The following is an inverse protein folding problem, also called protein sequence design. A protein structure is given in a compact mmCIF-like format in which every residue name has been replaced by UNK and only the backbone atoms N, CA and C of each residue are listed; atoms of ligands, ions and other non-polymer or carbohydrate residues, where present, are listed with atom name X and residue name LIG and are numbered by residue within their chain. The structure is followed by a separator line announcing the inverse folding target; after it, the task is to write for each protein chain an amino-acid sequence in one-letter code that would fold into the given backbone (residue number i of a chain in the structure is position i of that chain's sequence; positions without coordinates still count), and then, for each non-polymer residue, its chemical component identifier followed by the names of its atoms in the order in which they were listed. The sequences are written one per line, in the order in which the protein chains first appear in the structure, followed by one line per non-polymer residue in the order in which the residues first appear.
data_IF_868894378043
#
_entry.id   IF_868894378043
#
_cell.length_a   1.000
_cell.length_b   1.000
_cell.length_c   1.000
_cell.angle_alpha   90.00
_cell.angle_beta   90.00
_cell.angle_gamma   90.00
#
_symmetry.space_group_name_H-M   'P 1'
#
loop_
_entity.id
_entity.type
_entity.pdbx_description
1 polymer ?
#
# COMPACT_ATOMS: atom_id res chain seq x y z
N UNK A 1 -14.73 13.50 -23.82
CA UNK A 1 -14.15 13.77 -22.32
C UNK A 1 -12.48 13.73 -22.66
N UNK A 2 -11.94 14.60 -22.27
CA UNK A 2 -10.58 14.78 -22.11
C UNK A 2 -9.81 13.67 -21.27
N UNK A 3 -8.86 13.06 -22.10
CA UNK A 3 -8.00 12.10 -21.16
C UNK A 3 -7.20 12.50 -20.07
N UNK A 4 -7.72 12.13 -18.93
CA UNK A 4 -6.71 12.71 -17.28
C UNK A 4 -5.61 11.71 -16.76
N UNK A 5 -4.47 12.44 -16.90
CA UNK A 5 -2.76 11.83 -16.43
C UNK A 5 -2.67 11.71 -15.15
N UNK A 6 -3.01 11.09 -14.52
CA UNK A 6 -2.20 9.88 -12.89
C UNK A 6 -0.94 9.51 -12.93
N UNK A 7 -0.35 9.81 -11.93
CA UNK A 7 1.04 8.85 -12.23
C UNK A 7 0.82 7.97 -10.77
N UNK A 8 0.77 7.01 -10.50
CA UNK A 8 0.94 6.06 -9.30
C UNK A 8 2.42 5.53 -9.24
N UNK A 9 3.16 6.45 -7.84
CA UNK A 9 3.88 6.03 -7.53
C UNK A 9 4.49 4.95 -6.48
N UNK A 10 5.41 4.32 -6.72
CA UNK A 10 5.69 2.99 -6.29
C UNK A 10 7.10 2.87 -5.62
N UNK A 11 7.16 2.62 -3.94
CA UNK A 11 8.28 2.39 -3.40
C UNK A 11 9.40 1.47 -4.38
N UNK A 12 8.96 0.31 -5.02
CA UNK A 12 9.66 -0.70 -5.98
C UNK A 12 10.27 0.72 -7.13
N UNK A 13 10.47 -0.77 -7.86
CA UNK A 13 10.64 -0.37 -8.98
C UNK A 13 9.27 -0.46 -10.41
N UNK A 14 8.94 0.18 -11.19
CA UNK A 14 8.22 0.83 -12.41
C UNK A 14 8.31 -0.08 -13.47
N UNK A 15 7.62 -1.05 -14.04
CA UNK A 15 5.78 -0.84 -14.09
C UNK A 15 5.81 -2.39 -12.86
N UNK A 16 4.48 -1.70 -12.59
CA UNK A 16 3.59 -2.69 -11.43
C UNK A 16 2.59 -3.29 -11.92
N UNK A 17 2.86 -3.77 -12.83
CA UNK A 17 2.27 -4.88 -13.39
C UNK A 17 0.97 -5.82 -12.67
N UNK A 18 1.48 -6.49 -11.78
CA UNK A 18 1.22 -6.88 -10.34
C UNK A 18 -0.10 -6.43 -9.85
N UNK A 19 0.14 -4.86 -9.46
CA UNK A 19 -1.23 -4.30 -9.01
C UNK A 19 -1.39 -3.70 -10.02
N UNK A 20 -1.57 -3.03 -11.22
CA UNK A 20 -2.21 -2.16 -12.17
C UNK A 20 -3.07 -3.07 -13.36
N UNK A 21 -2.58 -4.16 -13.37
CA UNK A 21 -3.67 -4.81 -13.83
C UNK A 21 -5.09 -5.07 -12.89
N UNK A 22 -4.74 -5.42 -11.86
CA UNK A 22 -6.12 -5.23 -10.71
C UNK A 22 -6.72 -3.97 -10.96
N UNK A 23 -6.38 -2.87 -10.73
CA UNK A 23 -6.46 -1.06 -10.48
C UNK A 23 -7.23 -0.80 -11.66
N UNK A 24 -6.54 -0.92 -13.03
CA UNK A 24 -7.07 -0.65 -14.04
C UNK A 24 -8.81 -0.70 -14.55
N UNK A 25 -9.09 -1.90 -13.89
CA UNK A 25 -10.75 -2.23 -14.37
C UNK A 25 -11.29 -1.33 -13.16
N UNK A 26 -10.90 -0.96 -12.11
CA UNK A 26 -11.60 -0.30 -11.39
C UNK A 26 -11.91 1.34 -11.09
N UNK A 27 -10.91 1.81 -12.16
CA UNK A 27 -10.41 3.77 -12.76
C UNK A 27 -11.56 3.98 -13.55
N UNK A 28 -12.00 4.99 -13.62
CA UNK A 28 -12.73 5.57 -14.98
C UNK A 28 -11.93 5.23 -16.30
N UNK A 29 -12.55 4.84 -17.30
CA UNK A 29 -12.15 5.03 -18.75
C UNK A 29 -10.98 5.88 -19.45
N UNK A 30 -11.09 6.90 -18.83
CA UNK A 30 -10.49 8.29 -19.00
C UNK A 30 -9.58 8.53 -18.44
N UNK A 31 -9.28 7.85 -17.28
CA UNK A 31 -8.14 7.77 -16.70
C UNK A 31 -6.77 7.23 -17.29
N UNK A 32 -5.53 8.00 -17.86
CA UNK A 32 -4.44 7.65 -18.25
C UNK A 32 -3.49 7.60 -16.75
N UNK A 33 -2.89 5.99 -16.79
CA UNK A 33 -1.96 5.96 -15.62
C UNK A 33 -1.04 5.99 -16.64
N UNK A 34 0.13 6.89 -15.60
CA UNK A 34 1.83 7.01 -15.65
C UNK A 34 2.45 5.86 -14.57
N UNK A 35 3.52 5.17 -14.74
CA UNK A 35 4.06 4.50 -13.26
C UNK A 35 5.37 5.39 -13.20
N UNK A 36 5.55 5.38 -12.52
CA UNK A 36 7.15 6.03 -11.41
C UNK A 36 7.51 4.98 -10.28
N UNK A 37 8.78 4.17 -10.48
CA UNK A 37 9.28 3.60 -8.85
C UNK A 37 10.18 4.71 -8.29
N UNK A 38 10.40 4.73 -7.43
CA UNK A 38 11.32 5.23 -6.44
C UNK A 38 12.85 4.26 -6.59
N UNK A 39 12.97 3.45 -7.26
CA UNK A 39 14.31 2.47 -7.57
C UNK A 39 14.51 2.34 -8.91
N UNK A 40 13.73 3.47 -9.83
CA UNK A 40 13.36 3.07 -11.37
C UNK A 40 15.35 3.75 -11.48
N UNK A 41 16.14 3.06 -12.35
CA UNK A 41 17.12 3.88 -12.93
C UNK A 41 18.60 3.15 -11.91
N UNK A 42 18.23 2.64 -10.82
CA UNK A 42 19.03 2.54 -9.84
C UNK A 42 19.93 1.01 -9.93
N UNK A 43 21.07 1.00 -9.67
CA UNK A 43 22.13 0.03 -9.90
C UNK A 43 21.54 -0.92 -8.45
N UNK A 44 22.04 -2.03 -8.94
CA UNK A 44 21.80 -3.70 -7.86
C UNK A 44 22.18 -2.36 -6.49
N UNK A 45 23.72 -2.19 -6.64
CA UNK A 45 24.30 -1.80 -5.57
C UNK A 45 23.75 -0.57 -4.91
N UNK A 46 23.22 0.38 -5.91
CA UNK A 46 22.15 1.07 -5.20
C UNK A 46 20.74 0.65 -4.65
N UNK A 47 20.19 0.03 -4.81
CA UNK A 47 19.15 -0.64 -4.20
C UNK A 47 19.58 -1.26 -2.83
N UNK A 48 20.71 -2.04 -2.70
CA UNK A 48 21.69 -2.40 -1.27
C UNK A 48 21.18 -1.80 -0.75
N UNK A 49 21.88 -0.73 -0.93
CA UNK A 49 22.56 0.50 -0.06
C UNK A 49 20.84 1.26 0.77
N UNK A 50 19.94 0.58 0.00
CA UNK A 50 18.59 0.80 0.55
C UNK A 50 17.59 0.10 1.71
N UNK A 51 18.64 -0.84 1.98
CA UNK A 51 17.81 -2.17 2.71
C UNK A 51 18.19 -1.75 4.50
N UNK A 52 16.98 -1.94 4.96
CA UNK A 52 17.31 -1.23 6.17
C UNK A 52 18.05 -1.74 7.08
N UNK A 53 18.92 -1.15 8.43
CA UNK A 53 19.75 -1.87 9.63
C UNK A 53 19.34 -1.85 10.24
N UNK A 54 20.30 -2.67 11.04
CA UNK A 54 19.68 -3.25 12.47
C UNK A 54 18.63 -2.13 13.29
N UNK A 55 17.28 -2.79 13.53
CA UNK A 55 16.51 -1.51 14.19
C UNK A 55 16.02 -0.69 13.39
N UNK A 56 15.95 -0.70 12.23
CA UNK A 56 15.28 0.45 11.02
C UNK A 56 13.53 -0.38 10.72
N UNK A 57 13.21 0.23 10.38
CA UNK A 57 11.63 -0.29 10.31
C UNK A 57 11.72 -0.84 8.38
N UNK A 58 11.46 -2.20 8.19
CA UNK A 58 11.67 -2.88 6.62
C UNK A 58 10.14 -2.22 6.14
N UNK A 59 10.25 -1.92 4.96
CA UNK A 59 9.48 -1.48 4.06
C UNK A 59 9.18 -3.15 2.78
N UNK A 60 8.58 -3.67 2.45
CA UNK A 60 8.20 -4.38 1.30
C UNK A 60 7.82 -3.86 0.11
N UNK A 61 8.72 -4.02 -1.17
CA UNK A 61 8.17 -4.05 -2.31
C UNK A 61 8.63 -4.81 -3.08
N UNK A 62 8.68 -4.72 -4.26
CA UNK A 62 9.21 -5.68 -5.66
C UNK A 62 9.98 -4.48 -6.83
N UNK A 63 10.97 -5.70 -7.09
CA UNK A 63 11.95 -4.85 -8.18
C UNK A 63 11.19 -5.28 -9.97
N UNK A 64 11.67 -4.94 -10.69
CA UNK A 64 10.87 -5.14 -12.05
C UNK A 64 10.83 -6.74 -12.64
N UNK A 65 12.23 -7.26 -11.86
CA UNK A 65 11.77 -8.85 -12.42
C UNK A 65 10.87 -9.77 -11.30
N UNK A 66 9.75 -9.19 -10.50
CA UNK A 66 9.36 -9.84 -9.56
C UNK A 66 10.20 -9.87 -8.38
N UNK A 67 11.46 -9.76 -8.05
CA UNK A 67 11.91 -9.99 -6.77
C UNK A 67 11.39 -9.17 -5.53
N UNK A 68 10.87 -9.66 -4.19
CA UNK A 68 10.59 -9.19 -3.32
C UNK A 68 11.86 -8.50 -2.83
N UNK A 69 12.35 -7.17 -2.29
CA UNK A 69 13.01 -6.48 -2.03
C UNK A 69 12.70 -5.85 -0.30
N UNK A 70 13.35 -5.57 0.80
CA UNK A 70 13.02 -5.13 1.80
C UNK A 70 13.54 -3.73 1.72
N UNK A 71 12.93 -2.43 2.18
CA UNK A 71 13.72 -1.31 1.97
C UNK A 71 13.92 -0.33 3.45
N UNK A 72 14.52 -0.12 3.99
CA UNK A 72 14.18 0.95 4.90
C UNK A 72 13.32 1.71 4.61
N UNK A 73 12.36 2.33 6.10
CA UNK A 73 11.54 3.40 5.96
C UNK A 73 11.98 4.53 6.05
N UNK A 74 12.93 4.80 6.60
CA UNK A 74 13.38 6.07 6.73
C UNK A 74 14.36 6.56 5.36
N UNK A 75 15.06 5.40 4.82
CA UNK A 75 16.04 6.41 3.35
C UNK A 75 14.76 6.39 2.25
N UNK A 76 13.71 5.41 2.19
CA UNK A 76 12.37 5.78 1.21
C UNK A 76 11.42 7.25 1.54
N UNK A 77 11.31 7.14 2.80
CA UNK A 77 10.63 8.48 3.67
C UNK A 77 11.69 10.12 2.52
N UNK A 78 12.53 10.06 2.64
CA UNK A 78 13.55 10.85 2.55
C UNK A 78 13.54 10.92 1.22
N UNK A 79 13.47 10.09 0.27
CA UNK A 79 13.18 10.18 -1.16
C UNK A 79 12.12 10.69 -1.55
N UNK A 80 11.16 10.25 -0.91
CA UNK A 80 9.28 10.85 -1.20
C UNK A 80 9.43 11.97 -2.25
N UNK A 81 9.61 13.01 -1.05
CA UNK A 81 9.82 14.19 -1.80
C UNK A 81 9.69 15.00 -2.52
N UNK A 82 11.40 14.16 -3.58
CA UNK A 82 11.95 14.47 -4.59
C UNK A 82 11.63 14.28 -5.79
N UNK A 83 10.93 13.17 -5.67
CA UNK A 83 9.91 11.86 -6.30
C UNK A 83 8.44 12.71 -6.84
N UNK A 84 7.81 13.50 -5.84
CA UNK A 84 6.67 14.22 -5.71
C UNK A 84 6.96 15.57 -6.53
N UNK A 85 7.97 16.05 -6.00
CA UNK A 85 8.04 17.52 -6.61
C UNK A 85 8.63 17.71 -7.99
N UNK A 86 9.46 16.55 -8.32
CA UNK A 86 9.89 16.11 -10.47
C UNK A 86 8.52 16.26 -11.05
N UNK A 87 7.60 15.12 -10.07
CA UNK A 87 6.36 15.03 -11.36
C UNK A 87 5.31 16.34 -11.18
N UNK A 88 5.45 16.97 -9.89
CA UNK A 88 4.40 18.43 -10.28
C UNK A 88 5.37 19.38 -11.43
N UNK A 89 6.33 19.20 -11.54
CA UNK A 89 7.04 20.15 -12.61
C UNK A 89 7.65 20.06 -13.85
N UNK A 90 7.38 18.37 -13.99
CA UNK A 90 8.00 18.08 -15.23
C UNK A 90 7.21 17.32 -16.00
N UNK A 91 5.76 16.76 -15.39
CA UNK A 91 4.63 15.60 -15.90
C UNK A 91 3.70 16.51 -15.88
N UNK A 92 3.01 17.35 -15.69
CA UNK A 92 1.97 17.98 -15.20
C UNK A 92 1.03 17.16 -15.31
N UNK A 93 1.62 16.59 -13.79
CA UNK A 93 -0.07 15.56 -13.96
C UNK A 93 -0.93 16.66 -12.78
N UNK A 94 -2.20 15.87 -13.02
CA UNK A 94 -3.33 16.05 -12.32
C UNK A 94 -3.65 15.61 -11.31
N UNK A 95 -3.41 14.52 -10.66
CA UNK A 95 -3.05 13.76 -9.45
C UNK A 95 -1.81 12.54 -9.39
N UNK A 96 -1.87 12.47 -8.33
CA UNK A 96 -0.86 10.91 -7.63
C UNK A 96 -1.31 10.02 -6.99
N UNK A 97 -1.09 8.63 -6.94
CA UNK A 97 -1.32 7.88 -6.13
C UNK A 97 0.18 7.18 -5.89
N UNK A 98 -0.07 7.09 -4.48
CA UNK A 98 1.26 6.34 -3.46
C UNK A 98 0.97 4.76 -3.45
N UNK A 99 1.24 3.66 -4.23
CA UNK A 99 1.43 2.42 -4.07
C UNK A 99 1.85 2.07 -2.95
N UNK A 100 1.76 2.06 -1.97
CA UNK A 100 2.21 2.12 -0.36
C UNK A 100 1.19 2.38 0.61
N UNK A 101 1.28 1.74 1.96
CA UNK A 101 0.44 1.64 3.25
C UNK A 101 1.20 2.07 3.77
N UNK A 102 2.45 2.57 3.81
CA UNK A 102 2.89 3.26 4.92
C UNK A 102 2.83 4.75 5.27
N UNK A 103 2.34 5.20 6.10
CA UNK A 103 2.17 6.80 7.07
C UNK A 103 3.65 7.64 6.94
N UNK A 104 3.71 7.90 5.74
CA UNK A 104 4.68 8.80 5.07
C UNK A 104 4.79 10.46 5.56
N UNK A 105 5.32 10.54 6.12
CA UNK A 105 5.45 12.37 6.68
C UNK A 105 5.02 12.86 5.17
N UNK A 106 4.08 14.02 5.80
CA UNK A 106 3.02 14.46 4.91
C UNK A 106 3.63 16.21 4.92
N UNK A 107 3.90 16.48 3.80
CA UNK A 107 4.15 18.04 3.47
C UNK A 107 2.93 18.51 2.43
N UNK A 108 2.81 19.95 2.69
CA UNK A 108 2.99 20.30 1.49
C UNK A 108 2.52 20.64 -0.21
N UNK A 109 2.02 19.90 -1.31
CA UNK A 109 2.70 19.35 -2.07
C UNK A 109 1.23 20.67 -3.01
N UNK A 110 1.67 20.94 -4.03
CA UNK A 110 0.38 21.61 -4.80
C UNK A 110 -0.66 20.47 -5.63
N UNK A 111 -0.05 19.24 -6.20
CA UNK A 111 -0.72 18.15 -6.81
C UNK A 111 -1.48 17.29 -5.35
N UNK A 112 -2.86 17.57 -5.92
CA UNK A 112 -3.81 16.04 -5.18
C UNK A 112 -2.78 14.90 -4.95
N UNK A 113 -2.15 14.14 -3.84
CA UNK A 113 -1.69 13.02 -3.73
C UNK A 113 -2.88 12.08 -3.14
N UNK A 114 -2.62 10.97 -3.83
CA UNK A 114 -3.68 10.07 -3.00
C UNK A 114 -2.78 8.86 -1.79
N UNK A 115 -2.70 8.99 -0.47
CA UNK A 115 -2.16 8.21 0.05
C UNK A 115 -3.47 6.71 0.46
N UNK A 116 -2.58 5.55 0.21
CA UNK A 116 -4.10 4.72 0.57
C UNK A 116 -4.48 4.48 2.34
N UNK A 117 -3.08 5.25 3.21
CA UNK A 117 -3.31 4.85 4.76
C UNK A 117 -4.54 5.90 4.89
N UNK A 118 -4.23 7.18 4.70
CA UNK A 118 -5.66 8.03 4.95
C UNK A 118 -6.68 7.80 4.85
N UNK A 119 -6.84 6.98 3.83
CA UNK A 119 -8.29 6.88 3.80
C UNK A 119 -8.36 5.01 4.25
N UNK A 120 -7.80 4.46 4.67
CA UNK A 120 -7.74 3.70 5.70
C UNK A 120 -8.47 3.95 6.97
N UNK A 121 -7.67 4.90 6.87
CA UNK A 121 -7.69 5.57 8.35
C UNK A 121 -8.92 6.20 8.92
N UNK A 122 -9.55 6.97 7.39
CA UNK A 122 -10.69 7.86 7.73
C UNK A 122 -12.12 6.36 7.77
N UNK A 123 -11.78 5.41 6.98
CA UNK A 123 -12.71 4.56 6.89
C UNK A 123 -13.33 3.61 7.81
N UNK A 124 -11.91 2.77 8.76
CA UNK A 124 -11.91 2.47 9.99
C UNK A 124 -12.48 3.30 11.29
N UNK A 125 -12.04 4.68 11.55
CA UNK A 125 -12.23 5.34 12.45
C UNK A 125 -13.83 5.96 12.70
N UNK A 126 -13.63 6.73 11.15
CA UNK A 126 -14.90 6.97 10.98
C UNK A 126 -15.99 6.94 10.22
N UNK A 127 -15.89 6.03 8.98
CA UNK A 127 -17.01 5.40 9.18
C UNK A 127 -17.60 4.09 9.56
N UNK A 128 -16.57 3.01 9.83
CA UNK A 128 -16.92 1.49 10.76
C UNK A 128 -16.77 2.13 11.98
N UNK A 129 -16.33 2.86 12.58
CA UNK A 129 -15.79 3.35 14.12
C UNK A 129 -15.56 1.77 15.06
N UNK A 130 -14.58 1.46 14.27
CA UNK A 130 -13.87 -0.09 14.72
C UNK A 130 -13.30 0.34 15.65
N UNK A 131 -13.35 0.12 16.86
CA UNK A 131 -12.40 -0.54 18.63
C UNK A 131 -11.38 -1.61 18.35
N UNK A 132 -11.67 -2.55 17.33
CA UNK A 132 -10.55 -3.56 17.48
C UNK A 132 -10.57 -3.74 16.20
N UNK A 133 -9.26 -3.99 15.27
CA UNK A 133 -8.54 -4.26 14.22
C UNK A 133 -8.09 -5.05 13.88
N UNK A 134 -8.08 -6.01 13.03
CA UNK A 134 -7.26 -7.40 12.88
C UNK A 134 -6.59 -6.77 11.50
N UNK A 135 -5.17 -6.17 11.45
CA UNK A 135 -4.12 -6.21 10.59
C UNK A 135 -3.03 -7.71 9.94
N UNK A 136 -3.27 -7.83 8.46
CA UNK A 136 -2.10 -8.53 8.40
C UNK A 136 -1.40 -7.71 7.11
N UNK A 137 0.49 -7.75 8.01
CA UNK A 137 1.20 -7.59 7.10
C UNK A 137 2.08 -8.06 6.62
N UNK A 138 2.88 -7.76 5.37
CA UNK A 138 4.09 -8.84 4.39
C UNK A 138 4.78 -9.91 5.40
N UNK A 139 5.32 -8.93 6.80
CA UNK A 139 6.78 -9.45 7.58
C UNK A 139 6.14 -9.37 9.32
N UNK A 140 6.21 -10.76 9.69
CA UNK A 140 6.40 -10.79 11.38
C UNK A 140 7.25 -9.80 11.82
N UNK A 141 8.68 -9.02 11.25
CA UNK A 141 9.15 -8.17 11.66
C UNK A 141 8.44 -6.71 11.65
N UNK A 142 7.16 -6.46 11.15
CA UNK A 142 6.48 -5.72 11.06
C UNK A 142 5.44 -5.46 12.01
N UNK A 143 5.38 -6.50 12.78
CA UNK A 143 4.04 -6.34 13.54
C UNK A 143 4.31 -5.66 14.56
N UNK A 144 4.87 -4.93 15.43
CA UNK A 144 5.01 -3.98 16.54
C UNK A 144 4.60 -2.97 16.14
N UNK A 145 5.66 -2.40 15.15
CA UNK A 145 5.21 -0.80 14.47
C UNK A 145 4.02 -0.87 13.83
N UNK A 146 2.89 -1.72 13.02
CA UNK A 146 2.01 -1.62 12.85
C UNK A 146 0.92 -1.87 14.04
N UNK A 147 1.11 -2.37 15.02
CA UNK A 147 0.17 -2.61 16.57
C UNK A 147 0.26 -0.91 16.55
N UNK A 148 1.19 -0.11 16.79
CA UNK A 148 1.49 0.85 17.12
C UNK A 148 0.85 1.83 15.83
N UNK A 149 0.92 1.82 14.77
CA UNK A 149 0.44 2.47 13.65
C UNK A 149 -0.99 2.85 13.27
N UNK A 150 -1.80 1.49 13.95
CA UNK A 150 -2.71 1.05 13.84
C UNK A 150 -3.51 1.47 15.03
N UNK A 151 -3.25 1.39 16.28
CA UNK A 151 -3.70 1.01 17.37
C UNK A 151 -4.68 -0.25 17.39
N UNK A 152 -3.88 -1.07 16.83
CA UNK A 152 -4.30 -2.74 16.37
C UNK A 152 -4.81 -3.83 17.75
N UNK A 153 -5.46 -3.71 17.61
CA UNK A 153 -5.96 -5.61 18.47
C UNK A 153 -4.98 -6.82 18.18
N UNK A 154 -4.99 -7.09 17.06
CA UNK A 154 -4.23 -8.25 16.36
C UNK A 154 -3.66 -7.70 14.96
N UNK A 155 -2.31 -8.03 14.69
CA UNK A 155 -1.20 -8.14 13.78
C UNK A 155 -0.53 -9.61 13.58
N UNK A 156 -1.12 -10.29 12.11
CA UNK A 156 -0.53 -11.53 12.09
C UNK A 156 0.35 -10.98 10.32
N UNK A 157 1.08 -12.29 10.17
CA UNK A 157 1.71 -11.98 8.83
C UNK A 157 1.33 -12.96 8.08
N UNK A 158 1.38 -12.49 6.67
CA UNK A 158 1.39 -13.29 6.07
C UNK A 158 2.14 -12.52 4.12
N UNK A 159 2.90 -12.88 3.69
CA UNK A 159 3.39 -12.22 2.37
C UNK A 159 2.61 -12.08 1.70
N UNK A 160 2.36 -11.34 0.70
CA UNK A 160 1.55 -11.27 -0.18
C UNK A 160 2.12 -11.86 -2.01
N UNK A 161 3.69 -12.32 -1.74
CA UNK A 161 4.68 -13.10 -2.53
C UNK A 161 4.92 -14.57 -2.61
N UNK A 162 4.86 -14.38 -1.65
CA UNK A 162 5.53 -16.07 -0.79
C UNK A 162 4.33 -16.80 -0.26
N UNK A 163 4.35 -18.03 -0.23
CA UNK A 163 3.75 -18.83 0.65
C UNK A 163 3.28 -18.30 2.54
N UNK A 164 2.43 -19.27 2.95
CA UNK A 164 2.60 -18.35 4.50
C UNK A 164 1.44 -19.40 4.86
N UNK A 165 0.88 -18.88 6.27
CA UNK A 165 -0.40 -19.01 7.19
C UNK A 165 -1.22 -19.14 5.79
N UNK A 166 -2.15 -20.06 6.20
CA UNK A 166 -3.28 -19.98 5.15
C UNK A 166 -4.29 -18.76 5.65
N UNK A 167 -5.11 -18.13 4.51
CA UNK A 167 -6.60 -17.35 5.31
C UNK A 167 -7.13 -17.67 6.51
N UNK A 168 -7.65 -18.84 5.86
CA UNK A 168 -7.97 -19.60 7.68
C UNK A 168 -7.73 -19.48 8.61
N UNK A 169 -6.43 -19.69 8.93
CA UNK A 169 -5.99 -19.39 10.30
C UNK A 169 -5.66 -18.11 10.53
N UNK A 170 -5.75 -17.33 9.69
CA UNK A 170 -5.63 -15.72 10.45
C UNK A 170 -6.63 -15.86 10.86
N UNK A 171 -8.04 -16.10 9.64
CA UNK A 171 -9.48 -15.53 10.01
C UNK A 171 -9.81 -16.18 11.40
N UNK A 172 -9.49 -17.46 11.78
CA UNK A 172 -9.85 -18.03 12.71
C UNK A 172 -9.27 -17.52 14.13
N UNK A 173 -8.05 -16.51 13.93
CA UNK A 173 -7.29 -16.08 15.32
C UNK A 173 -7.94 -14.56 15.03
N UNK A 174 -8.17 -14.22 14.05
CA UNK A 174 -9.17 -12.58 14.22
C UNK A 174 -10.65 -12.86 14.46
N UNK A 175 -11.35 -14.01 14.37
CA UNK A 175 -12.62 -14.43 15.16
C UNK A 175 -12.27 -14.40 16.57
N UNK A 176 -11.65 -14.98 17.27
CA UNK A 176 -11.42 -15.51 18.21
C UNK A 176 -11.06 -13.91 19.36
N UNK A 177 -10.37 -12.81 18.28
CA UNK A 177 -10.55 -11.78 18.70
C UNK A 177 -11.40 -10.81 19.10
N UNK A 178 -12.63 -11.22 18.27
CA UNK A 178 -13.64 -10.19 17.48
C UNK A 178 -13.35 -8.77 17.42
N UNK A 179 -12.35 -8.95 16.50
CA UNK A 179 -12.11 -7.59 15.39
C UNK A 179 -13.08 -7.18 15.00
N UNK A 180 -13.50 -6.03 14.53
CA UNK A 180 -14.51 -4.99 14.03
C UNK A 180 -14.27 -4.89 12.37
N UNK A 181 -12.94 -5.25 12.30
CA UNK A 181 -12.72 -4.79 10.54
C UNK A 181 -10.72 -5.60 11.04
N UNK A 182 -10.83 -5.92 9.50
CA UNK A 182 -9.35 -6.61 8.78
C UNK A 182 -8.96 -5.49 8.08
N UNK A 183 -7.52 -5.41 7.95
CA UNK A 183 -6.86 -4.58 7.07
C UNK A 183 -5.96 -5.24 6.58
N UNK A 184 -5.34 -5.78 4.95
CA UNK A 184 -4.69 -5.75 4.33
C UNK A 184 -3.85 -5.07 4.01
N UNK A 185 -2.84 -4.81 5.32
CA UNK A 185 -2.01 -3.68 5.29
C UNK A 185 -0.69 -3.73 4.20
N UNK A 186 -0.77 -3.97 2.92
CA UNK A 186 0.12 -3.86 1.82
C UNK A 186 -0.71 -3.91 0.75
N UNK A 187 -0.16 -2.93 -0.20
CA UNK A 187 -0.75 -2.63 -1.73
C UNK A 187 -0.28 -3.81 -2.39
N UNK A 188 0.50 -4.82 -2.38
CA UNK A 188 1.07 -6.36 -2.80
C UNK A 188 -0.54 -7.00 -2.38
N UNK A 189 -0.92 -6.82 -1.78
CA UNK A 189 -2.40 -7.90 -1.46
C UNK A 189 -3.06 -7.96 -2.38
N UNK A 190 -4.12 -8.97 -2.91
CA UNK A 190 -4.67 -9.18 -4.54
C UNK A 190 -6.07 -8.99 -3.95
N UNK A 191 -6.93 -8.67 -4.78
CA UNK A 191 -8.00 -8.57 -4.86
C UNK A 191 -8.49 -10.50 -4.17
N UNK A 192 -7.81 -11.18 -4.98
CA UNK A 192 -8.50 -12.76 -4.46
C UNK A 192 -7.81 -12.81 -2.95
N UNK A 193 -6.51 -12.02 -2.72
CA UNK A 193 -6.34 -12.49 -0.97
C UNK A 193 -7.96 -11.92 -0.54
N UNK A 194 -8.01 -10.98 -0.85
CA UNK A 194 -9.13 -10.52 0.00
C UNK A 194 -10.97 -11.15 0.02
N UNK A 195 -11.07 -11.56 -0.83
CA UNK A 195 -11.88 -12.61 -1.22
C UNK A 195 -12.23 -14.00 -0.23
N UNK A 196 -10.71 -14.32 -0.70
CA UNK A 196 -10.46 -15.35 0.20
C UNK A 196 -10.82 -15.27 1.80
N UNK A 197 -9.79 -14.55 2.04
CA UNK A 197 -10.14 -14.30 4.18
C UNK A 197 -11.49 -13.83 4.29
N UNK A 198 -12.14 -12.88 3.37
CA UNK A 198 -13.98 -12.29 3.44
C UNK A 198 -14.78 -13.28 3.50
N UNK A 199 -14.24 -14.60 2.87
CA UNK A 199 -15.10 -15.96 2.98
C UNK A 199 -15.34 -16.68 4.18
N UNK A 200 -14.19 -16.15 5.38
CA UNK A 200 -14.13 -16.72 6.37
C UNK A 200 -14.41 -15.47 7.73
N UNK A 201 -14.90 -14.65 7.07
CA UNK A 201 -14.90 -13.42 7.93
C UNK A 201 -16.23 -12.77 8.00
N UNK A 202 -17.25 -12.56 8.99
CA UNK A 202 -18.31 -11.51 8.94
C UNK A 202 -18.39 -10.08 8.85
N UNK A 203 -17.06 -9.63 9.54
CA UNK A 203 -16.46 -8.29 9.10
C UNK A 203 -15.79 -7.72 7.91
N UNK A 204 -16.01 -6.23 7.49
CA UNK A 204 -15.28 -6.03 6.68
C UNK A 204 -13.64 -6.11 6.71
N UNK A 205 -13.09 -6.56 5.36
CA UNK A 205 -12.20 -6.58 4.67
C UNK A 205 -11.61 -5.41 4.11
N UNK A 206 -10.54 -4.98 4.27
CA UNK A 206 -10.26 -3.32 3.54
C UNK A 206 -8.89 -3.63 3.03
N UNK A 207 -8.93 -3.70 1.63
CA UNK A 207 -7.70 -3.80 0.10
C UNK A 207 -7.11 -2.40 -0.35
N UNK A 208 -6.45 -2.10 0.21
CA UNK A 208 -5.73 -0.67 0.05
C UNK A 208 -5.96 -0.69 -1.69
N UNK A 209 -5.39 -1.45 -2.54
CA UNK A 209 -5.47 -1.12 -4.17
C UNK A 209 -7.04 -0.96 -5.00
N UNK A 210 -7.98 -1.16 -3.75
CA UNK A 210 -9.39 -0.88 -4.53
C UNK A 210 -9.44 0.74 -3.70
N UNK A 211 -8.97 0.89 -2.21
CA UNK A 211 -9.48 1.72 -1.96
C UNK A 211 -8.64 3.06 -2.47
N UNK A 212 -7.53 2.48 -2.90
CA UNK A 212 -7.05 3.72 -3.70
C UNK A 212 -7.26 4.25 -5.41
N UNK A 213 -7.96 3.26 -6.37
CA UNK A 213 -8.44 3.31 -6.86
C UNK A 213 -10.01 4.09 -6.75
N UNK A 214 -10.74 3.63 -5.64
CA UNK A 214 -12.02 4.35 -5.98
C UNK A 214 -11.73 6.00 -5.30
N UNK A 215 -10.54 6.33 -4.45
CA UNK A 215 -10.21 7.81 -4.28
C UNK A 215 -9.96 8.14 -5.18
N UNK A 216 -9.04 7.63 -5.96
CA UNK A 216 -8.39 8.81 -7.36
C UNK A 216 -9.83 8.66 -8.06
N UNK A 217 -11.16 8.19 -8.49
CA UNK A 217 -11.97 8.39 -9.34
C UNK A 217 -12.71 9.68 -8.77
N UNK A 218 -12.80 9.82 -7.62
CA UNK A 218 -13.07 10.99 -6.96
C UNK A 218 -12.94 12.25 -6.84
N UNK A 219 -11.50 12.32 -7.81
CA UNK A 219 -10.98 13.58 -8.60
C UNK A 219 -11.07 14.05 -9.65
N UNK A 220 -11.92 13.25 -10.27
CA UNK A 220 -12.59 13.53 -12.09
C UNK A 220 -14.03 13.23 -11.97
#
# INVERSE_FOLDING_TARGET
MDKVKIELLTIGQSPREDIISEMKPLLHPGIIILERGLLDGLSPEGIERLKPEAGETPLVTRLKGGRQVELSEKKISSMLPEAIEFMQKEMRMRAAGILCTHDFPKREFSLPLVFPFDYLQFLTSRVLRAKSLGIVVPLESQAEMTKEKWKSSLVEDKSPYAGGKSWEEIAKRFIAKRVDAVILDCIGYKIEDKKEIQGFLSVPVLLPRIILSYAINQLF
#
